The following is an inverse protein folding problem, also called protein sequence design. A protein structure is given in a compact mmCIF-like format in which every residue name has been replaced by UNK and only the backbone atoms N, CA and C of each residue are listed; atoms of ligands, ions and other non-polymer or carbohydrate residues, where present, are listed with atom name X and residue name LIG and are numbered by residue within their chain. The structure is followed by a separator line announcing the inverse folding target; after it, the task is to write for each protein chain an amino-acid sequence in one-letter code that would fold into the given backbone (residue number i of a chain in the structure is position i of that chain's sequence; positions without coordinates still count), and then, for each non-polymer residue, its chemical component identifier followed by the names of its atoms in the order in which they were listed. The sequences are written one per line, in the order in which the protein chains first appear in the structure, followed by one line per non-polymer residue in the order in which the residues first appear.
data_IF_442703127689
#
_entry.id   IF_442703127689
#
_cell.length_a   1.000
_cell.length_b   1.000
_cell.length_c   1.000
_cell.angle_alpha   90.00
_cell.angle_beta   90.00
_cell.angle_gamma   90.00
#
_symmetry.space_group_name_H-M   'P 1'
#
loop_
_entity.id
_entity.type
_entity.pdbx_description
1 polymer ?
#
# COMPACT_ATOMS: atom_id res chain seq x y z
N UNK A 1 -7.29 -2.31 -19.17
CA UNK A 1 -6.24 -3.42 -19.02
C UNK A 1 -6.28 -3.62 -17.33
N UNK A 2 -6.47 -4.30 -16.15
CA UNK A 2 -5.84 -4.44 -14.54
C UNK A 2 -4.68 -4.91 -15.20
N UNK A 3 -3.63 -4.67 -13.89
CA UNK A 3 -2.57 -4.71 -14.17
C UNK A 3 -2.16 -5.66 -12.79
N UNK A 4 -1.59 -6.90 -13.46
CA UNK A 4 -1.21 -8.04 -12.07
C UNK A 4 0.42 -7.37 -11.73
N UNK A 5 0.70 -7.24 -10.31
CA UNK A 5 2.56 -7.28 -9.90
C UNK A 5 2.41 -7.19 -8.53
N UNK A 6 3.90 -8.31 -8.26
CA UNK A 6 4.13 -8.66 -7.40
C UNK A 6 5.18 -8.07 -6.46
N UNK A 7 5.81 -7.40 -5.76
CA UNK A 7 6.88 -7.15 -5.21
C UNK A 7 7.23 -7.68 -3.64
N UNK A 8 8.44 -7.92 -3.34
CA UNK A 8 8.75 -8.73 -2.05
C UNK A 8 9.82 -7.48 -1.44
N UNK A 9 9.66 -7.49 -0.35
CA UNK A 9 10.60 -6.76 0.53
C UNK A 9 11.17 -7.49 1.55
N UNK A 10 12.76 -6.80 2.61
CA UNK A 10 12.84 -7.57 3.37
C UNK A 10 11.76 -8.47 4.40
N UNK A 11 10.79 -7.66 4.79
CA UNK A 11 9.82 -8.31 5.89
C UNK A 11 8.35 -8.16 5.59
N UNK A 12 8.51 -7.95 3.98
CA UNK A 12 6.77 -7.82 3.52
C UNK A 12 6.57 -8.27 2.14
N UNK A 13 5.23 -9.07 1.45
CA UNK A 13 5.23 -9.26 0.72
C UNK A 13 4.36 -8.30 -0.08
N UNK A 14 3.89 -7.84 -1.58
CA UNK A 14 2.36 -7.80 -1.74
C UNK A 14 2.53 -8.33 -3.27
N UNK A 15 0.91 -7.95 -3.61
CA UNK A 15 0.21 -9.03 -4.71
C UNK A 15 -0.95 -7.74 -5.27
N UNK A 16 -0.90 -7.49 -6.49
CA UNK A 16 -2.17 -6.60 -6.71
C UNK A 16 -2.42 -7.67 -8.12
N UNK A 17 -3.74 -7.49 -7.96
CA UNK A 17 -5.03 -8.34 -8.40
C UNK A 17 -5.64 -7.53 -8.82
N UNK A 18 -5.92 -7.79 -10.28
CA UNK A 18 -7.63 -6.76 -10.43
C UNK A 18 -7.67 -5.26 -9.73
N UNK A 19 -6.70 -4.45 -9.51
CA UNK A 19 -6.88 -3.57 -9.11
C UNK A 19 -6.77 -3.19 -7.59
N UNK A 20 -6.67 -4.92 -6.72
CA UNK A 20 -6.57 -5.14 -5.86
C UNK A 20 -5.08 -4.82 -5.21
N UNK A 21 -5.02 -4.81 -3.72
CA UNK A 21 -3.78 -4.67 -2.66
C UNK A 21 -4.00 -5.44 -1.90
N UNK A 22 -3.19 -6.86 -1.63
CA UNK A 22 -3.08 -7.56 -1.23
C UNK A 22 -1.60 -7.17 -0.51
N UNK A 23 -1.56 -7.63 0.93
CA UNK A 23 -0.43 -7.23 1.74
C UNK A 23 -0.20 -8.01 2.89
N UNK A 24 1.05 -8.33 2.94
CA UNK A 24 0.66 -9.19 4.25
C UNK A 24 3.14 -9.09 5.16
N UNK A 25 3.14 -9.32 6.20
CA UNK A 25 4.55 -9.23 6.72
C UNK A 25 4.40 -8.72 7.95
N UNK A 26 5.98 -8.33 8.28
CA UNK A 26 5.60 -7.44 9.88
C UNK A 26 4.75 -6.35 9.30
N UNK A 27 3.98 -5.70 10.39
CA UNK A 27 3.99 -4.46 10.53
C UNK A 27 4.70 -2.90 11.15
N UNK A 28 5.57 -3.17 11.15
CA UNK A 28 6.34 -2.08 12.48
C UNK A 28 6.55 -0.80 11.19
N UNK A 29 6.08 -0.18 12.05
CA UNK A 29 6.41 1.24 11.41
C UNK A 29 5.15 1.39 10.18
N UNK A 30 4.08 0.64 10.11
CA UNK A 30 3.05 0.97 9.22
C UNK A 30 2.82 0.34 8.13
N UNK A 31 4.06 -0.44 7.50
CA UNK A 31 4.11 -0.61 5.98
C UNK A 31 3.60 -1.50 5.68
N UNK A 32 1.99 -1.90 6.51
CA UNK A 32 1.67 -3.07 5.18
C UNK A 32 0.01 -1.91 4.76
N UNK A 33 0.17 -0.76 5.71
CA UNK A 33 -1.16 0.14 5.45
C UNK A 33 -1.96 0.14 5.64
N UNK A 34 -2.35 -0.88 6.90
CA UNK A 34 -3.72 -0.69 7.46
C UNK A 34 -3.98 -0.06 8.42
N UNK A 35 -3.04 1.08 8.58
CA UNK A 35 -3.62 2.16 9.70
C UNK A 35 -3.43 1.83 10.93
N UNK A 36 -2.57 0.73 11.34
CA UNK A 36 -1.57 0.25 12.60
C UNK A 36 -0.76 -0.74 12.12
N UNK A 37 -0.02 -1.39 13.32
CA UNK A 37 0.99 -1.66 13.23
C UNK A 37 0.92 -3.50 13.32
N UNK A 38 -0.12 -3.59 13.31
CA UNK A 38 -0.72 -5.29 13.37
C UNK A 38 0.66 -6.05 12.24
N UNK A 39 1.49 -6.89 12.55
CA UNK A 39 1.72 -8.32 11.79
C UNK A 39 0.48 -8.95 11.05
N UNK A 40 0.80 -9.07 9.74
CA UNK A 40 -0.15 -10.15 9.15
C UNK A 40 0.53 -10.80 8.18
N UNK A 41 0.23 -12.50 8.58
CA UNK A 41 1.17 -13.71 8.08
C UNK A 41 0.31 -14.07 6.98
N UNK A 42 -0.35 -13.69 6.69
CA UNK A 42 -1.16 -14.12 5.35
C UNK A 42 -1.68 -13.04 4.41
N UNK A 43 -1.59 -13.06 3.14
CA UNK A 43 -2.54 -12.41 2.38
C UNK A 43 -3.96 -11.50 2.88
N UNK A 44 -3.04 -10.07 2.83
CA UNK A 44 -4.51 -9.56 3.46
C UNK A 44 -4.90 -8.30 2.38
N UNK A 45 -5.99 -8.38 2.08
CA UNK A 45 -6.78 -7.21 1.20
C UNK A 45 -6.53 -6.07 2.15
N UNK A 46 -6.00 -5.10 2.08
CA UNK A 46 -5.79 -3.94 2.23
C UNK A 46 -7.44 -2.98 1.94
N UNK A 47 -7.82 -2.49 2.83
CA UNK A 47 -9.23 -1.70 2.78
C UNK A 47 -9.40 -0.63 2.21
N UNK A 48 -8.13 0.18 2.28
CA UNK A 48 -7.94 1.56 2.28
C UNK A 48 -7.32 1.95 0.72
N UNK A 49 -7.47 1.05 -0.12
CA UNK A 49 -7.02 1.38 -1.55
C UNK A 49 -7.72 0.46 -2.55
N UNK A 50 -9.14 1.33 -2.88
CA UNK A 50 -9.99 1.38 -4.14
C UNK A 50 -9.53 0.22 -5.13
N UNK A 51 -10.06 -0.38 -6.18
CA UNK A 51 -10.16 -1.19 -7.40
C UNK A 51 -9.25 -0.13 -8.48
N UNK A 52 -7.64 0.40 -7.78
CA UNK A 52 -7.31 1.24 -8.73
C UNK A 52 -5.73 0.99 -8.87
N UNK A 53 -5.36 -0.15 -7.87
CA UNK A 53 -3.86 -0.26 -7.78
C UNK A 53 -3.34 -0.87 -8.90
N UNK A 54 -2.62 0.01 -9.64
CA UNK A 54 -1.65 -0.60 -11.14
C UNK A 54 -0.28 -1.58 -10.83
N UNK A 55 0.64 -0.79 -9.89
CA UNK A 55 2.22 -1.42 -9.05
C UNK A 55 2.23 -0.61 -7.71
N UNK A 56 3.01 -2.00 -7.13
CA UNK A 56 3.92 -2.07 -6.28
C UNK A 56 5.09 -2.42 -6.44
N UNK A 57 5.95 -0.95 -5.25
CA UNK A 57 7.29 -1.34 -4.78
C UNK A 57 7.25 -2.05 -3.23
N UNK A 58 8.32 -2.41 -2.77
CA UNK A 58 8.38 -3.05 -1.39
C UNK A 58 9.66 -2.81 -1.55
N UNK A 59 10.73 -1.53 -0.21
CA UNK A 59 11.90 -1.69 -0.11
C UNK A 59 11.97 -2.14 1.37
N UNK A 60 13.19 -2.20 2.04
CA UNK A 60 13.19 -3.32 3.25
C UNK A 60 12.44 -2.91 4.40
N UNK A 61 11.79 -1.67 4.63
CA UNK A 61 10.77 -1.31 5.85
C UNK A 61 9.76 -0.40 5.06
N UNK A 62 9.52 -0.15 3.93
CA UNK A 62 8.75 1.20 3.12
C UNK A 62 7.91 0.30 1.96
N UNK A 63 6.80 1.11 1.88
CA UNK A 63 5.86 0.13 0.97
C UNK A 63 5.47 1.59 -0.02
N UNK A 64 5.07 1.41 -1.12
CA UNK A 64 4.99 2.17 -2.53
C UNK A 64 3.75 1.45 -3.10
N UNK A 65 2.61 2.52 -3.13
CA UNK A 65 1.55 1.72 -4.27
C UNK A 65 1.36 2.96 -5.07
N UNK A 66 1.04 2.54 -6.59
CA UNK A 66 0.54 3.58 -7.62
C UNK A 66 -0.29 3.24 -8.04
N UNK A 67 -1.41 4.28 -7.68
CA UNK A 67 -3.03 3.90 -8.32
C UNK A 67 -3.15 4.69 -9.30
N UNK A 68 -3.84 4.39 -10.43
CA UNK A 68 -4.81 5.12 -11.82
C UNK A 68 -5.14 6.34 -10.90
N UNK A 69 -5.19 7.35 -10.45
CA UNK A 69 -6.01 8.60 -10.50
C UNK A 69 -6.80 8.52 -11.19
N UNK A 70 -8.08 8.45 -11.32
CA UNK A 70 -9.39 9.32 -12.07
C UNK A 70 -8.80 10.86 -11.67
N UNK A 71 -8.61 11.02 -12.77
CA UNK A 71 -8.67 12.61 -13.03
C UNK A 71 -9.62 13.68 -12.49
N UNK A 72 -9.72 13.44 -11.43
CA UNK A 72 -10.74 14.36 -11.18
C UNK A 72 -10.36 15.44 -10.02
N UNK A 73 -9.68 14.75 -9.01
CA UNK A 73 -8.94 15.56 -7.61
C UNK A 73 -8.05 14.45 -7.21
N UNK A 74 -6.60 15.42 -6.92
CA UNK A 74 -5.44 15.35 -6.14
C UNK A 74 -4.70 14.09 -6.23
N UNK A 75 -3.29 14.52 -6.79
CA UNK A 75 -1.98 14.09 -7.29
C UNK A 75 -0.92 13.50 -5.74
N UNK A 76 -1.97 12.56 -5.36
CA UNK A 76 -1.38 11.80 -3.77
C UNK A 76 -0.48 10.69 -4.45
N UNK A 77 0.88 10.51 -4.40
CA UNK A 77 1.51 9.69 -3.89
C UNK A 77 1.36 9.59 -2.72
N UNK A 78 0.80 8.06 -2.32
CA UNK A 78 0.71 7.80 -1.30
C UNK A 78 2.20 7.08 -0.53
N UNK A 79 3.22 7.91 0.18
CA UNK A 79 4.21 7.27 0.69
C UNK A 79 3.48 6.45 1.72
N UNK A 80 3.54 4.97 2.24
CA UNK A 80 3.00 4.51 2.74
C UNK A 80 4.56 4.10 4.34
N UNK A 81 4.72 5.63 4.80
CA UNK A 81 5.71 5.48 6.11
C UNK A 81 6.29 7.33 5.95
N UNK A 82 5.44 7.85 6.69
CA UNK A 82 6.01 8.69 8.15
C UNK A 82 5.11 9.36 8.31
N UNK A 83 4.46 9.76 10.10
CA UNK A 83 3.49 9.99 10.23
C UNK A 83 2.97 12.04 10.50
N UNK A 84 2.42 12.52 9.50
CA UNK A 84 2.95 14.12 9.81
C UNK A 84 1.57 14.12 10.34
N UNK A 85 1.17 14.45 11.67
CA UNK A 85 0.25 15.39 12.18
C UNK A 85 0.07 16.76 11.17
N UNK A 86 -0.61 17.13 10.34
CA UNK A 86 -1.56 18.13 10.01
C UNK A 86 -2.69 18.43 10.24
N UNK A 87 -2.87 19.26 11.89
CA UNK A 87 -4.23 19.38 12.38
C UNK A 87 -4.72 20.43 11.43
N UNK A 88 -5.79 20.62 11.09
CA UNK A 88 -6.59 21.59 10.01
C UNK A 88 -6.66 22.92 10.78
N UNK A 89 -5.96 23.80 10.05
CA UNK A 89 -6.63 25.40 9.57
C UNK A 89 -7.05 25.45 8.32
#
# INVERSE_FOLDING_TARGET
RFSNSSSCGLFHSGLVVNGKLWIWGKGDGGRLGFGHEDAAFVPTLNPYLDDHVRCIALGGVHSIALTSLAVEECNRCLILGEEEKRRLK
#
